data_IF_367956153140
#
_entry.id   IF_367956153140
#
_cell.length_a   1.000
_cell.length_b   1.000
_cell.length_c   1.000
_cell.angle_alpha   90.00
_cell.angle_beta   90.00
_cell.angle_gamma   90.00
#
_symmetry.space_group_name_H-M   'P 1'
#
loop_
_entity.id
_entity.type
_entity.pdbx_description
1 polymer ?
#
# COMPACT_ATOMS: atom_id res chain seq x y z
N UNK A 1 10.49 -3.24 18.17
CA UNK A 1 9.85 -2.87 19.54
C UNK A 1 8.47 -3.43 19.98
N UNK A 2 7.96 -3.80 20.79
CA UNK A 2 6.97 -4.18 21.41
C UNK A 2 5.85 -3.60 20.83
N UNK A 3 5.05 -4.02 20.36
CA UNK A 3 3.97 -3.41 19.87
C UNK A 3 2.50 -3.35 20.63
N UNK A 4 1.92 -2.25 21.29
CA UNK A 4 0.67 -2.50 21.91
C UNK A 4 -0.29 -3.21 20.83
N UNK A 5 -0.21 -3.34 19.92
CA UNK A 5 -1.09 -4.14 18.82
C UNK A 5 -1.78 -5.56 19.25
N UNK A 6 -3.01 -5.54 20.07
CA UNK A 6 -3.60 -6.84 20.02
C UNK A 6 -4.99 -6.83 18.81
N UNK A 7 -4.86 -8.62 19.16
CA UNK A 7 -5.98 -8.69 18.15
C UNK A 7 -7.36 -8.64 18.68
N UNK A 8 -8.27 -8.72 17.90
CA UNK A 8 -9.87 -8.62 18.31
C UNK A 8 -9.82 -10.60 18.58
N UNK A 9 -10.67 -10.67 20.10
CA UNK A 9 -10.90 -12.02 20.21
C UNK A 9 -11.79 -12.80 19.17
N UNK A 10 -11.89 -13.73 18.51
CA UNK A 10 -12.39 -14.14 17.74
C UNK A 10 -12.15 -13.61 16.02
N UNK A 11 -11.19 -13.04 16.28
CA UNK A 11 -10.91 -12.20 14.72
C UNK A 11 -10.39 -13.36 13.83
N UNK A 12 -10.37 -14.49 12.53
CA UNK A 12 -9.41 -14.99 12.06
C UNK A 12 -9.30 -14.24 10.49
N UNK A 13 -9.78 -12.93 10.56
CA UNK A 13 -9.14 -12.21 8.86
C UNK A 13 -7.63 -11.87 9.32
N UNK A 14 -6.84 -12.00 8.48
CA UNK A 14 -5.83 -11.65 7.94
C UNK A 14 -5.42 -10.10 7.67
N UNK A 15 -5.23 -8.73 7.91
CA UNK A 15 -5.46 -7.51 7.21
C UNK A 15 -3.72 -7.30 6.73
N UNK A 16 -3.40 -6.95 5.51
CA UNK A 16 -2.14 -6.68 5.65
C UNK A 16 -2.18 -5.08 4.77
N UNK A 17 -1.32 -4.31 5.24
CA UNK A 17 -1.11 -2.89 4.70
C UNK A 17 0.15 -2.74 4.02
N UNK A 18 0.50 -2.26 2.98
CA UNK A 18 1.83 -1.48 2.18
C UNK A 18 1.74 -0.13 1.93
N UNK A 19 2.75 0.31 2.15
CA UNK A 19 2.85 1.65 1.61
C UNK A 19 3.23 1.29 -0.54
N UNK A 20 3.07 2.44 -1.13
CA UNK A 20 2.77 2.13 -2.21
C UNK A 20 4.22 2.23 -3.49
N UNK A 21 5.07 3.41 -3.01
CA UNK A 21 5.90 4.27 -3.62
C UNK A 21 7.33 3.15 -2.67
N UNK A 22 8.40 3.34 -3.42
CA UNK A 22 9.36 2.40 -2.97
C UNK A 22 9.26 0.57 -2.08
N UNK A 23 7.71 -0.17 -2.44
CA UNK A 23 7.30 -1.43 -1.44
C UNK A 23 6.63 -1.73 -2.40
N UNK A 24 5.59 -1.29 -3.18
CA UNK A 24 4.94 -2.31 -4.39
C UNK A 24 5.75 -1.85 -5.75
N UNK A 25 5.52 -0.78 -5.82
CA UNK A 25 6.18 0.31 -6.96
C UNK A 25 7.52 0.66 -6.50
N UNK A 26 8.16 0.94 -7.80
CA UNK A 26 9.80 1.44 -7.56
C UNK A 26 9.35 2.94 -7.11
N UNK A 27 10.69 3.58 -6.85
CA UNK A 27 10.58 5.07 -6.29
C UNK A 27 11.18 6.30 -7.05
N UNK A 28 10.64 5.52 -8.20
CA UNK A 28 10.98 6.42 -10.03
C UNK A 28 10.27 8.08 -9.35
N UNK A 29 8.84 8.20 -9.06
CA UNK A 29 8.30 8.98 -8.86
C UNK A 29 8.45 9.97 -7.13
N UNK A 30 8.79 9.00 -6.67
CA UNK A 30 9.70 9.96 -5.28
C UNK A 30 10.80 10.64 -5.84
N UNK A 31 11.47 10.10 -6.35
CA UNK A 31 12.78 10.80 -7.20
C UNK A 31 12.60 11.96 -7.94
N UNK A 32 11.61 12.01 -8.72
CA UNK A 32 11.02 12.86 -9.53
C UNK A 32 10.42 14.41 -8.36
N UNK A 33 9.96 13.92 -7.45
CA UNK A 33 9.53 14.46 -6.47
C UNK A 33 10.60 15.12 -5.87
N UNK A 34 11.98 14.49 -5.04
CA UNK A 34 12.73 14.99 -4.53
C UNK A 34 13.95 15.99 -5.18
N UNK A 35 13.59 15.59 -6.67
CA UNK A 35 14.76 16.57 -7.54
C UNK A 35 14.04 18.23 -8.57
N UNK A 36 12.93 17.80 -8.70
CA UNK A 36 11.87 18.43 -9.41
C UNK A 36 11.12 19.35 -8.61
N UNK A 37 10.51 18.92 -7.46
CA UNK A 37 9.35 18.95 -6.80
C UNK A 37 7.86 18.95 -7.31
N UNK A 38 7.04 19.00 -6.45
CA UNK A 38 5.65 18.85 -6.91
C UNK A 38 5.01 18.92 -7.43
N UNK A 39 5.27 20.13 -8.85
CA UNK A 39 4.22 20.43 -9.92
C UNK A 39 4.65 19.56 -10.60
N UNK A 40 6.65 19.02 -10.98
CA UNK A 40 6.89 18.37 -12.14
C UNK A 40 6.40 17.05 -11.51
N UNK A 41 6.31 16.47 -9.99
CA UNK A 41 5.84 15.24 -10.31
C UNK A 41 4.57 15.23 -10.32
N UNK A 42 3.72 15.88 -10.15
CA UNK A 42 2.11 16.03 -10.74
C UNK A 42 1.78 15.98 -12.17
N UNK A 43 2.72 16.54 -12.67
CA UNK A 43 2.46 16.71 -14.13
C UNK A 43 3.44 15.45 -14.73
N UNK A 44 3.91 14.99 -14.33
CA UNK A 44 4.31 13.70 -14.83
C UNK A 44 3.40 12.50 -14.49
N UNK A 45 2.91 12.42 -13.65
CA UNK A 45 2.09 11.69 -13.25
C UNK A 45 0.98 11.79 -14.21
N UNK A 46 0.61 13.16 -14.57
CA UNK A 46 -0.92 13.17 -15.15
C UNK A 46 -0.78 12.34 -17.18
N UNK A 47 0.70 12.74 -17.36
CA UNK A 47 1.55 12.74 -19.03
C UNK A 47 1.47 11.21 -18.94
N UNK A 48 2.03 10.43 -17.63
CA UNK A 48 2.27 9.38 -17.67
C UNK A 48 0.88 7.71 -16.74
N UNK A 49 0.19 8.55 -16.67
CA UNK A 49 -1.16 8.20 -16.28
C UNK A 49 -1.52 6.90 -16.34
N UNK A 50 -0.97 6.65 -18.06
CA UNK A 50 -1.11 4.85 -18.82
C UNK A 50 -0.19 4.86 -18.84
N UNK A 51 1.01 4.43 -18.22
CA UNK A 51 2.64 4.23 -18.33
C UNK A 51 2.65 3.52 -16.65
N UNK A 52 2.92 1.94 -16.46
CA UNK A 52 2.76 1.28 -15.40
C UNK A 52 4.41 2.18 -14.53
N UNK A 53 4.56 2.17 -13.44
CA UNK A 53 5.19 2.30 -12.45
C UNK A 53 6.00 0.88 -12.89
N UNK A 54 7.81 0.81 -12.38
CA UNK A 54 8.76 0.14 -12.30
C UNK A 54 7.77 -0.94 -11.05
N UNK A 55 8.27 -2.19 -11.15
CA UNK A 55 8.18 -3.23 -9.80
C UNK A 55 8.76 -2.88 -8.52
N UNK A 56 8.67 -2.61 -7.50
CA UNK A 56 9.26 -2.40 -6.17
C UNK A 56 9.54 -3.98 -5.77
N UNK A 57 10.11 -3.74 -4.30
CA UNK A 57 10.70 -4.70 -3.97
C UNK A 57 9.48 -6.03 -3.30
N UNK A 58 8.51 -5.38 -2.89
CA UNK A 58 7.55 -6.43 -2.92
C UNK A 58 6.61 -6.26 -3.69
N UNK A 59 6.51 -5.88 -4.76
CA UNK A 59 5.91 -6.12 -5.72
C UNK A 59 5.37 -8.20 -6.06
N UNK A 60 6.18 -9.17 -5.86
CA UNK A 60 5.87 -10.16 -5.95
C UNK A 60 5.29 -11.18 -4.91
N UNK A 61 5.47 -10.40 -3.49
CA UNK A 61 4.85 -11.12 -2.46
C UNK A 61 2.91 -10.30 -2.65
N UNK A 62 3.04 -8.98 -2.82
CA UNK A 62 1.78 -8.57 -3.45
C UNK A 62 1.05 -9.07 -4.09
N UNK A 63 1.69 -9.30 -5.07
CA UNK A 63 1.17 -10.19 -6.16
C UNK A 63 0.13 -11.43 -6.17
N UNK A 64 1.48 -12.32 -5.00
CA UNK A 64 0.45 -13.69 -4.43
C UNK A 64 0.02 -13.57 -3.36
N UNK A 65 0.12 -12.49 -2.74
CA UNK A 65 -1.39 -12.16 -1.93
C UNK A 65 -2.60 -11.74 -2.08
N UNK A 66 -2.60 -10.78 -3.39
CA UNK A 66 -3.54 -9.83 -4.05
C UNK A 66 -4.65 -11.21 -4.91
N UNK A 67 -3.63 -12.42 -5.23
CA UNK A 67 -4.54 -13.19 -6.24
C UNK A 67 -5.15 -14.64 -4.56
N UNK A 68 -4.69 -14.58 -3.82
CA UNK A 68 -5.12 -15.33 -2.34
C UNK A 68 -6.46 -14.64 -1.92
N UNK A 69 -6.51 -13.56 -2.18
CA UNK A 69 -7.71 -12.20 -1.69
C UNK A 69 -8.41 -12.46 -3.04
N UNK A 70 -8.08 -12.92 -3.72
CA UNK A 70 -9.00 -12.89 -5.02
C UNK A 70 -9.94 -14.43 -4.96
N UNK A 71 -9.07 -15.49 -4.42
CA UNK A 71 -9.89 -16.93 -4.41
C UNK A 71 -10.45 -16.80 -2.89
N UNK A 72 -10.25 -16.09 -2.08
CA UNK A 72 -11.15 -15.83 -0.91
C UNK A 72 -12.26 -15.21 -0.80
N UNK A 73 -12.47 -13.99 -1.96
CA UNK A 73 -13.45 -13.05 -2.35
C UNK A 73 -14.33 -13.85 -3.55
N UNK A 74 -13.42 -15.08 -3.93
CA UNK A 74 -14.77 -16.00 -5.08
C UNK A 74 -15.42 -17.72 -4.27
N UNK A 75 -14.78 -17.68 -3.15
CA UNK A 75 -15.50 -18.45 -2.05
C UNK A 75 -16.92 -17.71 -1.47
N UNK A 76 -16.51 -16.52 -1.48
CA UNK A 76 -18.06 -15.96 -0.71
C UNK A 76 -18.54 -15.30 -1.18
N UNK A 77 -18.65 -15.27 -2.44
CA UNK A 77 -19.81 -14.72 -3.39
C UNK A 77 -20.95 -15.00 -3.59
N UNK A 78 -21.45 -15.87 -3.12
CA UNK A 78 -22.84 -16.14 -2.76
C UNK A 78 -23.47 -16.30 -1.31
N UNK A 79 -22.38 -15.81 -0.67
CA UNK A 79 -22.44 -15.36 0.89
C UNK A 79 -22.67 -14.12 1.27
N UNK A 80 -23.59 -13.58 1.88
CA UNK A 80 -24.01 -12.43 2.21
C UNK A 80 -23.27 -11.78 3.11
N UNK A 81 -22.93 -13.08 4.35
CA UNK A 81 -22.54 -12.68 5.46
C UNK A 81 -20.80 -13.01 5.39
N UNK A 82 -20.65 -13.65 4.68
CA UNK A 82 -19.12 -14.23 4.19
C UNK A 82 -18.08 -12.93 4.54
N UNK A 83 -17.12 -13.36 5.54
CA UNK A 83 -16.08 -11.76 5.83
C UNK A 83 -14.42 -12.91 5.34
N UNK A 84 -13.92 -11.96 4.83
CA UNK A 84 -13.04 -12.62 3.93
C UNK A 84 -11.98 -12.71 4.63
N UNK A 85 -11.03 -13.64 4.85
CA UNK A 85 -10.00 -14.40 4.91
C UNK A 85 -8.81 -13.16 5.49
N UNK A 86 -8.47 -12.79 3.86
CA UNK A 86 -7.01 -11.97 4.13
C UNK A 86 -8.02 -10.54 3.08
N UNK A 87 -7.25 -9.69 3.38
CA UNK A 87 -7.78 -8.01 3.58
C UNK A 87 -6.62 -7.44 3.21
N UNK A 88 -5.86 -6.90 1.97
CA UNK A 88 -4.73 -5.75 1.39
C UNK A 88 -5.18 -4.63 1.21
N UNK A 89 -4.55 -3.64 2.36
CA UNK A 89 -4.58 -2.38 2.00
C UNK A 89 -3.57 -1.76 1.17
N UNK A 90 -3.21 -0.48 0.60
CA UNK A 90 -2.48 0.35 0.39
C UNK A 90 -3.03 1.24 0.71
N UNK A 91 -1.87 1.84 1.60
CA UNK A 91 -1.60 3.06 2.02
C UNK A 91 -0.86 3.92 2.03
N UNK A 92 -0.71 5.05 1.10
CA UNK A 92 -0.23 5.78 0.28
C UNK A 92 -0.05 7.55 0.67
N UNK A 93 1.04 7.88 0.62
CA UNK A 93 0.59 10.02 0.66
C UNK A 93 0.56 10.30 -0.83
N UNK A 94 0.85 9.71 -1.83
CA UNK A 94 -0.43 10.19 -3.14
C UNK A 94 -1.35 10.65 -3.04
N UNK A 95 -1.64 11.26 -3.68
CA UNK A 95 -2.96 11.82 -3.93
C UNK A 95 -3.21 12.21 -5.14
N UNK A 96 -4.45 13.31 -5.87
CA UNK A 96 -4.77 13.65 -6.78
C UNK A 96 -4.20 14.44 -7.46
N UNK A 97 -3.96 14.34 -8.66
CA UNK A 97 -3.72 13.60 -9.90
C UNK A 97 -3.38 12.35 -9.74
N UNK A 98 -2.08 11.96 -9.20
CA UNK A 98 -1.36 10.81 -9.64
C UNK A 98 -1.86 9.38 -9.04
N UNK A 99 -3.35 9.10 -8.70
CA UNK A 99 -3.74 8.14 -8.22
C UNK A 99 -4.23 7.19 -9.18
N UNK A 100 -4.28 7.95 -10.79
CA UNK A 100 -4.66 6.41 -11.90
C UNK A 100 -3.26 6.41 -12.46
N UNK A 101 -1.81 6.72 -12.71
CA UNK A 101 -0.88 6.04 -12.83
C UNK A 101 -0.67 4.94 -11.43
N UNK A 102 -0.84 4.71 -10.12
CA UNK A 102 -1.06 3.94 -9.30
C UNK A 102 -2.17 2.65 -9.54
N UNK A 103 -3.32 3.14 -9.73
CA UNK A 103 -4.31 2.20 -9.94
C UNK A 103 -4.08 1.68 -12.10
N UNK A 104 -2.88 1.97 -12.82
CA UNK A 104 -2.27 1.68 -13.88
C UNK A 104 -1.43 0.45 -13.57
N UNK A 105 -0.56 1.21 -12.93
CA UNK A 105 0.42 0.14 -11.81
C UNK A 105 -0.39 -1.15 -11.63
N UNK A 106 -1.22 -1.19 -10.66
CA UNK A 106 -1.63 -2.73 -9.66
C UNK A 106 -2.22 -3.08 -10.92
N UNK A 107 -2.94 -2.63 -11.97
CA UNK A 107 -4.14 -3.54 -13.19
C UNK A 107 -2.99 -4.48 -13.89
N UNK A 108 -2.14 -3.39 -14.52
CA UNK A 108 -0.70 -3.97 -15.23
C UNK A 108 0.04 -5.01 -14.88
N UNK A 109 -0.13 -5.34 -12.98
CA UNK A 109 0.94 -6.15 -12.50
C UNK A 109 -0.59 -7.45 -11.95
N UNK A 110 -1.68 -7.20 -12.36
CA UNK A 110 -2.72 -8.18 -12.16
C UNK A 110 -3.11 -8.13 -10.51
N UNK A 111 -2.70 -7.30 -10.35
CA UNK A 111 -2.65 -6.82 -8.49
C UNK A 111 -4.38 -6.26 -7.95
N UNK A 112 -4.95 -6.48 -7.06
CA UNK A 112 -6.44 -5.95 -6.26
C UNK A 112 -5.39 -5.94 -4.98
N UNK A 113 -6.11 -4.59 -4.58
CA UNK A 113 -6.40 -4.38 -3.07
C UNK A 113 -7.59 -4.10 -2.55
N UNK A 114 -7.91 -4.37 -1.95
CA UNK A 114 -9.58 -4.87 -1.07
C UNK A 114 -9.77 -3.13 -0.88
N UNK A 115 -8.87 -2.05 -0.37
CA UNK A 115 -8.81 -1.37 -0.22
C UNK A 115 -7.61 -0.20 -0.61
N UNK A 116 -8.07 0.91 -0.62
CA UNK A 116 -6.95 1.80 -1.50
C UNK A 116 -7.12 3.30 -0.59
N UNK A 117 -6.11 3.54 0.18
CA UNK A 117 -5.84 5.08 0.80
C UNK A 117 -5.01 5.67 0.34
N UNK A 118 -5.47 7.08 -0.21
CA UNK A 118 -4.80 8.21 -1.11
C UNK A 118 -4.78 9.31 0.41
N UNK A 119 -3.93 9.59 0.36
CA UNK A 119 -3.55 10.54 1.83
C UNK A 119 -3.09 12.47 1.54
N UNK A 120 -2.41 12.47 -0.04
CA UNK A 120 -2.12 13.32 0.03
C UNK A 120 -1.00 14.51 0.56
N UNK A 121 -0.39 13.63 1.30
CA UNK A 121 1.17 13.70 2.25
C UNK A 121 0.46 13.91 3.87
N UNK A 122 -0.70 13.36 3.96
CA UNK A 122 -1.49 13.20 5.30
C UNK A 122 -0.67 12.02 6.15
N UNK A 123 -0.78 12.27 7.51
CA UNK A 123 -0.28 11.05 8.36
C UNK A 123 -0.98 9.40 8.14
N UNK A 124 0.10 8.67 8.01
CA UNK A 124 -0.66 7.51 7.82
C UNK A 124 -1.44 6.79 8.82
N UNK A 125 -0.93 7.13 9.87
CA UNK A 125 -1.25 6.73 11.48
C UNK A 125 -2.83 6.86 11.74
N UNK A 126 -3.70 7.94 11.48
CA UNK A 126 -4.87 7.61 11.80
C UNK A 126 -5.54 6.23 11.11
N UNK A 127 -5.04 6.07 9.90
CA UNK A 127 -5.29 5.15 8.64
C UNK A 127 -5.21 3.85 9.56
N UNK A 128 -4.26 3.58 9.81
CA UNK A 128 -3.60 2.66 10.21
C UNK A 128 -4.09 1.83 11.91
N UNK A 129 -4.49 3.35 12.10
CA UNK A 129 -5.14 2.68 13.46
C UNK A 129 -6.60 2.25 13.62
N UNK A 130 -7.34 2.81 12.35
CA UNK A 130 -8.56 2.40 12.12
C UNK A 130 -8.67 0.86 11.59
N UNK A 131 -7.91 0.33 10.73
CA UNK A 131 -7.63 -0.58 9.84
C UNK A 131 -7.06 -1.66 10.26
N UNK A 132 -6.29 -1.19 11.51
CA UNK A 132 -5.55 -2.00 12.31
C UNK A 132 -4.94 -3.28 11.64
N UNK A 133 -3.89 -3.28 10.46
CA UNK A 133 -3.34 -4.43 9.90
C UNK A 133 -2.67 -5.20 10.48
N UNK A 134 -2.34 -6.63 10.70
CA UNK A 134 -1.43 -7.70 11.02
C UNK A 134 0.00 -7.09 11.32
N UNK A 135 0.30 -6.16 10.20
CA UNK A 135 1.78 -5.92 8.95
C UNK A 135 1.45 -5.10 8.30
N UNK A 136 2.00 -3.72 8.43
CA UNK A 136 1.94 -3.11 7.38
C UNK A 136 3.70 -2.75 6.62
N UNK A 137 3.91 -2.39 5.69
CA UNK A 137 5.42 -2.42 4.78
C UNK A 137 5.44 -0.68 4.29
N UNK A 138 6.35 -0.46 4.76
CA UNK A 138 6.89 0.94 4.55
C UNK A 138 8.28 1.08 4.14
N UNK A 139 8.69 2.06 3.49
CA UNK A 139 10.23 2.17 2.44
C UNK A 139 10.51 3.50 4.03
N UNK A 140 9.70 4.26 4.47
CA UNK A 140 10.23 5.64 4.98
C UNK A 140 10.27 5.49 6.48
N UNK A 141 11.06 5.47 6.97
CA UNK A 141 11.39 5.24 8.59
C UNK A 141 10.15 5.68 9.27
N UNK A 142 10.09 7.57 9.33
CA UNK A 142 9.50 8.12 9.70
C UNK A 142 7.86 7.69 9.24
N UNK A 143 7.32 6.77 8.87
CA UNK A 143 5.84 6.42 9.03
C UNK A 143 5.68 5.32 10.18
N UNK A 144 6.79 4.58 10.22
CA UNK A 144 6.74 3.35 11.45
C UNK A 144 6.89 3.78 12.90
N UNK A 145 7.64 4.86 13.13
CA UNK A 145 8.19 5.25 14.27
C UNK A 145 7.34 5.96 15.37
N UNK A 146 6.33 6.19 14.83
CA UNK A 146 5.03 7.04 15.62
C UNK A 146 3.65 5.59 15.97
N UNK A 147 4.34 4.45 14.99
CA UNK A 147 3.15 3.36 14.96
C UNK A 147 2.63 2.07 15.83
N UNK A 148 2.24 2.12 16.18
CA UNK A 148 1.23 0.71 17.19
C UNK A 148 1.48 -0.10 16.64
N UNK A 149 1.18 -0.56 15.28
CA UNK A 149 0.98 -1.47 14.62
C UNK A 149 2.32 -2.40 13.66
N UNK A 150 2.44 -3.63 14.08
CA UNK A 150 3.68 -4.11 13.66
C UNK A 150 4.07 -4.06 12.02
N UNK A 151 5.29 -3.21 12.35
CA UNK A 151 6.14 -2.59 11.04
C UNK A 151 7.16 -2.88 10.85
N UNK A 152 7.60 -2.98 9.10
CA UNK A 152 8.47 -3.27 8.85
C UNK A 152 8.99 -2.43 7.45
N UNK A 153 10.25 -2.05 7.91
CA UNK A 153 11.08 -1.06 7.17
C UNK A 153 11.03 -2.09 5.57
N UNK A 154 11.03 -1.45 4.46
CA UNK A 154 11.64 -1.79 2.98
C UNK A 154 12.93 -1.22 3.15
N UNK A 155 14.11 -1.69 3.16
CA UNK A 155 15.60 -0.95 2.56
C UNK A 155 15.33 -0.69 1.15
N UNK A 156 14.85 0.18 0.29
CA UNK A 156 14.66 0.34 -0.74
C UNK A 156 14.67 1.74 -1.14
N UNK A 157 15.37 2.38 -2.00
CA UNK A 157 14.96 3.56 -2.74
C UNK A 157 16.04 4.67 -2.02
N UNK A 158 15.31 5.76 -2.50
CA UNK A 158 16.28 6.88 -2.21
C UNK A 158 15.80 7.19 -0.56
N UNK A 159 15.01 6.35 0.10
CA UNK A 159 14.97 6.79 1.30
C UNK A 159 14.70 6.01 2.81
N UNK A 160 15.53 5.09 1.79
CA UNK A 160 16.42 3.99 2.55
C UNK A 160 17.60 4.65 3.52
N UNK A 161 18.30 5.62 2.90
CA UNK A 161 19.50 5.89 3.06
C UNK A 161 19.48 7.00 4.35
#
# INVERSE_FOLDING_TARGET
LPTSFQDEEGDTGLRIAFDFDGVVAGDEAEKKFQSEGMKAFQQEEIDKKMQPLQAGPLQSLFSKLSQLQKLDAERGKDDPYYEPAIRIAVVTSRGAPSEQRLITTLKSFGMYAAELFLLDGMPKKPILNVLKPHIFFDDQLKHLQENTIPSVLIPFGINSK
#
